data_IF_173887673968
#
_entry.id   IF_173887673968
#
_cell.length_a   1.000
_cell.length_b   1.000
_cell.length_c   1.000
_cell.angle_alpha   90.00
_cell.angle_beta   90.00
_cell.angle_gamma   90.00
#
_symmetry.space_group_name_H-M   'P 1'
#
loop_
_entity.id
_entity.type
_entity.pdbx_description
1 polymer ?
#
# COMPACT_ATOMS: atom_id res chain seq x y z
N UNK A 1 3.84 -0.63 -9.73
CA UNK A 1 2.65 0.97 -9.51
C UNK A 1 3.96 1.73 -8.75
N UNK A 2 3.95 3.02 -9.23
CA UNK A 2 4.50 3.77 -9.10
C UNK A 2 3.70 5.05 -8.21
N UNK A 3 4.72 5.91 -7.43
CA UNK A 3 3.99 7.38 -6.78
C UNK A 3 2.89 7.93 -7.77
N UNK A 4 3.13 7.84 -9.22
CA UNK A 4 1.76 8.30 -10.11
C UNK A 4 0.88 7.80 -10.27
N UNK A 5 0.42 6.74 -10.15
CA UNK A 5 -0.13 5.66 -10.17
C UNK A 5 -1.13 5.90 -9.06
N UNK A 6 -0.60 6.16 -7.57
CA UNK A 6 -1.29 5.67 -6.58
C UNK A 6 -2.14 7.28 -6.17
N UNK A 7 -1.08 8.64 -6.86
CA UNK A 7 -1.62 9.78 -6.92
C UNK A 7 -3.04 9.60 -7.30
N UNK A 8 -3.41 9.11 -8.72
CA UNK A 8 -4.53 9.42 -9.91
C UNK A 8 -4.79 8.21 -8.91
N UNK A 9 -5.15 7.37 -9.00
CA UNK A 9 -5.90 6.11 -7.90
C UNK A 9 -6.63 6.61 -7.00
N UNK A 10 -5.74 7.05 -5.92
CA UNK A 10 -6.29 7.24 -4.36
C UNK A 10 -6.66 9.14 -4.03
N UNK A 11 -5.66 9.75 -4.91
CA UNK A 11 -6.07 10.85 -4.80
C UNK A 11 -4.81 11.65 -3.41
N UNK A 12 -4.10 10.24 -3.03
CA UNK A 12 -2.90 10.88 -2.08
C UNK A 12 -1.58 10.48 -2.74
N UNK A 13 -0.48 11.64 -2.15
CA UNK A 13 0.94 11.08 -2.69
C UNK A 13 1.22 9.73 -1.61
N UNK A 14 1.98 8.52 -2.88
CA UNK A 14 2.55 7.29 -2.69
C UNK A 14 3.32 7.46 -1.04
N UNK A 15 3.95 8.60 -0.81
CA UNK A 15 4.41 7.96 0.81
C UNK A 15 3.48 8.43 1.53
N UNK A 16 1.72 8.66 1.52
CA UNK A 16 0.94 8.97 2.55
C UNK A 16 0.03 8.17 2.37
N UNK A 17 0.28 6.69 1.33
CA UNK A 17 -0.55 5.56 1.39
C UNK A 17 -1.23 4.62 3.02
N UNK A 18 0.30 4.44 3.15
CA UNK A 18 0.17 3.89 4.75
C UNK A 18 -0.95 4.65 5.78
N UNK A 19 -0.99 5.81 5.89
CA UNK A 19 -1.57 6.48 6.44
C UNK A 19 -3.22 6.37 6.26
N UNK A 20 -3.22 6.91 4.71
CA UNK A 20 -4.42 6.57 4.01
C UNK A 20 -5.19 5.15 4.46
N UNK A 21 -4.36 4.29 4.33
CA UNK A 21 -5.11 2.54 4.60
C UNK A 21 -5.27 2.80 5.67
N UNK A 22 -4.52 3.68 6.78
CA UNK A 22 -5.01 3.27 7.87
C UNK A 22 -5.86 3.81 8.26
N UNK A 23 -6.61 4.53 7.99
CA UNK A 23 -7.80 5.23 7.89
C UNK A 23 -9.19 4.95 7.03
N UNK A 24 -8.45 4.20 6.10
CA UNK A 24 -10.21 3.53 5.55
C UNK A 24 -10.44 2.13 5.84
N UNK A 25 -9.27 1.61 6.15
CA UNK A 25 -8.96 -0.04 6.52
C UNK A 25 -8.49 -0.42 5.20
N UNK A 26 -8.32 -1.59 5.35
CA UNK A 26 -7.55 -2.86 4.22
C UNK A 26 -8.46 -4.32 5.08
N UNK A 27 -9.07 -4.50 4.23
CA UNK A 27 -9.80 -6.04 4.73
C UNK A 27 -8.97 -7.30 4.33
N UNK A 28 -7.90 -7.29 3.67
CA UNK A 28 -7.23 -7.76 2.74
C UNK A 28 -5.87 -8.38 3.97
N UNK A 29 -5.43 -6.90 4.27
CA UNK A 29 -5.03 -7.12 5.32
C UNK A 29 -5.33 -6.93 7.01
N UNK A 30 -6.29 -7.51 7.73
CA UNK A 30 -7.13 -7.33 8.74
C UNK A 30 -7.42 -6.23 9.33
N UNK A 31 -7.26 -5.31 8.27
CA UNK A 31 -7.29 -3.88 8.66
C UNK A 31 -8.74 -3.06 8.95
N UNK A 32 -9.04 -2.82 10.13
CA UNK A 32 -10.77 -2.52 10.21
C UNK A 32 -11.07 -1.09 9.61
N UNK A 33 -9.61 -0.27 9.92
CA UNK A 33 -9.92 1.11 9.46
C UNK A 33 -10.90 2.14 10.27
N UNK A 34 -11.08 3.18 10.45
CA UNK A 34 -11.87 3.93 11.16
C UNK A 34 -13.48 3.83 10.70
N UNK A 35 -14.80 3.22 11.49
CA UNK A 35 -15.85 3.11 10.96
C UNK A 35 -16.58 4.48 10.52
N UNK A 36 -16.78 4.59 9.29
CA UNK A 36 -17.14 5.37 8.39
C UNK A 36 -16.65 6.73 7.90
N UNK A 37 -15.08 5.92 7.88
CA UNK A 37 -14.29 6.48 7.28
C UNK A 37 -14.29 5.88 6.12
N UNK A 38 -14.34 5.91 4.67
CA UNK A 38 -14.11 5.54 3.28
C UNK A 38 -13.55 6.37 2.84
N UNK A 39 -12.96 5.62 1.37
CA UNK A 39 -11.79 6.59 0.62
C UNK A 39 -11.58 7.78 0.39
N UNK A 40 -13.06 8.14 -0.25
CA UNK A 40 -13.21 10.16 -0.24
C UNK A 40 -12.93 10.77 1.16
N UNK A 41 -13.51 10.18 2.08
CA UNK A 41 -12.38 11.04 3.36
C UNK A 41 -11.33 10.68 3.58
N UNK A 42 -10.72 9.60 3.74
CA UNK A 42 -9.55 9.17 4.14
C UNK A 42 -8.19 10.31 2.97
N UNK A 43 -8.42 10.28 1.95
CA UNK A 43 -8.34 11.05 0.76
C UNK A 43 -8.41 12.63 1.18
N UNK A 44 -9.72 13.06 1.34
CA UNK A 44 -9.31 14.52 1.90
C UNK A 44 -8.40 14.89 3.27
N UNK A 45 -8.83 13.99 3.84
CA UNK A 45 -8.06 14.07 5.83
C UNK A 45 -6.42 14.11 5.62
N UNK A 46 -6.34 12.96 4.51
CA UNK A 46 -4.58 12.92 4.62
C UNK A 46 -3.95 14.48 3.49
N UNK A 47 -5.20 14.68 2.29
CA UNK A 47 -5.06 15.90 1.51
C UNK A 47 -5.00 16.97 2.14
N UNK A 48 -5.59 17.42 3.54
CA UNK A 48 -5.58 18.65 4.17
C UNK A 48 -4.36 18.68 5.19
N UNK A 49 -4.37 17.55 5.85
CA UNK A 49 -3.32 17.11 7.17
C UNK A 49 -2.33 16.79 6.88
N UNK A 50 -1.59 16.28 5.58
CA UNK A 50 -0.32 15.91 5.30
C UNK A 50 0.06 14.55 5.46
N UNK A 51 -0.79 13.78 6.63
CA UNK A 51 -0.16 12.91 7.32
C UNK A 51 -0.90 12.10 8.66
N UNK A 52 -1.04 10.91 9.44
CA UNK A 52 -1.77 10.82 10.10
C UNK A 52 -1.91 11.14 11.53
N UNK A 53 -0.37 11.53 11.71
CA UNK A 53 0.51 12.07 13.05
C UNK A 53 -0.04 14.00 12.98
N UNK A 54 -0.08 14.97 11.99
CA UNK A 54 -0.45 15.82 11.98
C UNK A 54 -1.89 15.89 11.84
N UNK A 55 -2.72 14.79 11.83
CA UNK A 55 -4.13 15.03 11.78
C UNK A 55 -4.50 14.79 13.29
N UNK A 56 -3.90 13.91 13.64
CA UNK A 56 -4.23 13.24 15.24
C UNK A 56 -3.69 14.81 15.90
N UNK A 57 -3.10 15.38 15.62
CA UNK A 57 -2.38 16.76 16.06
C UNK A 57 -3.43 17.76 16.23
N UNK A 58 -4.27 17.77 14.78
CA UNK A 58 -4.85 18.68 14.57
C UNK A 58 -6.50 18.42 15.83
N UNK A 59 -6.70 17.36 15.69
CA UNK A 59 -7.37 16.61 16.15
C UNK A 59 -7.71 17.03 17.81
N UNK A 60 -6.35 16.63 18.62
CA UNK A 60 -6.50 16.94 19.90
C UNK A 60 -6.00 18.23 20.18
N UNK A 61 -5.64 19.04 18.99
CA UNK A 61 -6.12 20.89 19.39
C UNK A 61 -7.37 21.52 18.96
N UNK A 62 -7.73 20.75 18.63
CA UNK A 62 -9.79 21.29 18.87
C UNK A 62 -10.10 22.00 17.53
N UNK A 63 -9.07 21.68 16.15
CA UNK A 63 -8.70 21.87 15.28
C UNK A 63 -10.54 21.42 14.64
N UNK A 64 -11.12 22.54 13.99
CA UNK A 64 -12.67 22.02 13.49
C UNK A 64 -12.56 22.04 12.07
N UNK A 65 -11.56 23.01 11.31
CA UNK A 65 -11.50 23.43 9.56
C UNK A 65 -10.71 22.29 9.39
N UNK A 66 -11.10 21.90 8.00
CA UNK A 66 -10.57 20.69 7.05
C UNK A 66 -11.24 19.18 7.65
N UNK A 67 -12.17 18.77 8.57
CA UNK A 67 -12.64 17.59 9.26
C UNK A 67 -13.87 18.04 8.14
N UNK A 68 -14.25 16.29 7.39
CA UNK A 68 -15.26 16.42 6.50
C UNK A 68 -16.26 16.21 7.89
N UNK A 69 -17.90 16.01 7.67
CA UNK A 69 -18.70 15.85 8.49
C UNK A 69 -18.80 14.80 9.63
N UNK A 70 -18.61 15.01 10.80
CA UNK A 70 -18.86 14.23 11.73
C UNK A 70 -17.47 13.06 11.85
N UNK A 71 -16.05 13.63 11.19
CA UNK A 71 -15.24 12.59 10.95
C UNK A 71 -14.47 12.85 11.89
N UNK A 72 -14.43 14.14 12.63
CA UNK A 72 -14.09 14.10 14.25
C UNK A 72 -14.20 13.17 14.87
N UNK A 73 -15.60 13.30 15.69
CA UNK A 73 -15.99 12.26 15.84
C UNK A 73 -15.52 11.05 16.21
N UNK A 74 -15.70 10.16 14.89
CA UNK A 74 -15.21 8.58 14.33
C UNK A 74 -13.59 8.95 15.25
N UNK A 75 -12.91 9.64 14.31
CA UNK A 75 -11.52 9.83 14.63
C UNK A 75 -11.45 9.51 15.98
N UNK A 76 -11.66 10.42 16.73
CA UNK A 76 -12.10 10.65 18.61
C UNK A 76 -12.10 9.43 18.98
N UNK A 77 -13.15 8.39 18.62
CA UNK A 77 -13.29 6.91 18.96
C UNK A 77 -12.58 6.24 18.44
N UNK A 78 -12.02 5.88 17.20
CA UNK A 78 -10.78 5.33 17.27
C UNK A 78 -9.39 5.46 17.36
N UNK A 79 -9.21 6.25 18.59
CA UNK A 79 -7.74 6.72 18.77
C UNK A 79 -7.13 5.96 19.20
N UNK A 80 -7.39 4.62 20.00
CA UNK A 80 -6.95 3.36 20.18
C UNK A 80 -6.08 2.68 18.77
N UNK A 81 -6.75 2.65 18.37
CA UNK A 81 -6.61 1.92 16.32
C UNK A 81 -5.91 3.15 15.88
N UNK A 82 -5.93 3.97 15.69
CA UNK A 82 -5.39 5.09 14.95
C UNK A 82 -3.72 5.21 15.31
N UNK A 83 -3.55 4.86 16.79
CA UNK A 83 -2.24 4.95 17.03
C UNK A 83 -1.69 3.64 17.19
N UNK A 84 -1.98 2.60 17.58
CA UNK A 84 -1.75 0.82 17.01
C UNK A 84 -1.14 0.96 15.44
N UNK A 85 -2.68 0.83 14.87
CA UNK A 85 -2.42 0.36 13.73
C UNK A 85 -0.84 0.96 12.43
N UNK A 86 -0.65 2.03 12.86
CA UNK A 86 0.60 2.50 11.84
C UNK A 86 1.82 1.60 11.95
N UNK A 87 2.22 0.90 13.01
CA UNK A 87 3.12 -0.53 13.72
C UNK A 87 3.10 -1.67 12.31
N UNK A 88 1.23 -1.71 11.83
CA UNK A 88 0.82 -2.73 11.19
C UNK A 88 1.37 -2.74 10.07
N UNK A 89 0.96 -1.44 9.76
CA UNK A 89 0.80 -1.20 8.17
C UNK A 89 2.07 -0.18 7.49
N UNK A 90 2.82 0.23 7.92
CA UNK A 90 3.88 0.76 7.59
C UNK A 90 4.97 -0.29 7.33
N UNK A 91 5.50 -0.73 6.21
CA UNK A 91 6.85 -1.39 6.15
C UNK A 91 8.23 -0.84 6.80
N UNK A 92 8.76 -2.10 7.29
CA UNK A 92 10.15 -1.52 7.82
C UNK A 92 11.40 -0.98 6.95
N UNK A 93 11.54 0.08 6.72
CA UNK A 93 12.88 0.46 5.72
C UNK A 93 13.61 0.12 5.81
N UNK A 94 13.94 -0.57 7.34
CA UNK A 94 15.18 -0.59 7.86
C UNK A 94 16.04 -2.42 8.28
N UNK A 95 14.79 -2.79 7.56
CA UNK A 95 14.78 -4.28 7.72
C UNK A 95 16.42 -4.87 7.40
N UNK A 96 17.24 -5.32 8.20
CA UNK A 96 18.33 -5.70 7.32
C UNK A 96 18.27 -7.22 5.79
N UNK A 97 18.46 -6.25 4.85
CA UNK A 97 18.39 -7.28 3.69
C UNK A 97 20.01 -7.67 3.41
N UNK A 98 19.78 -9.11 2.87
CA UNK A 98 21.58 -9.22 2.31
C UNK A 98 21.65 -8.71 0.79
N UNK A 99 22.74 -8.29 0.47
CA UNK A 99 23.08 -8.34 -0.79
C UNK A 99 22.21 -8.98 -2.00
N UNK A 100 21.75 -8.33 -2.84
CA UNK A 100 20.68 -8.94 -3.75
C UNK A 100 21.40 -8.76 -5.09
N UNK A 101 21.36 -9.41 -5.93
CA UNK A 101 21.48 -9.04 -7.93
C UNK A 101 19.77 -9.07 -7.99
N UNK A 102 19.40 -7.74 -8.03
CA UNK A 102 18.04 -7.29 -8.71
C UNK A 102 18.23 -7.30 -10.10
N UNK A 103 19.13 -7.57 -10.97
CA UNK A 103 18.93 -7.85 -12.56
C UNK A 103 18.48 -8.54 -12.61
N UNK A 104 17.45 -8.61 -13.74
CA UNK A 104 16.76 -9.58 -14.92
C UNK A 104 17.14 -10.35 -15.00
N UNK A 105 17.50 -11.74 -15.24
CA UNK A 105 18.05 -13.09 -16.01
C UNK A 105 17.24 -12.17 -17.49
N UNK A 106 18.41 -12.47 -18.16
CA UNK A 106 17.82 -12.63 -19.78
C UNK A 106 17.86 -13.62 -20.46
N UNK A 107 18.29 -14.96 -19.56
CA UNK A 107 17.89 -16.40 -19.95
C UNK A 107 17.72 -17.16 -18.45
N UNK A 108 17.14 -17.93 -18.59
CA UNK A 108 16.87 -19.30 -17.65
C UNK A 108 17.76 -19.90 -17.01
N UNK A 109 18.14 -20.23 -16.01
CA UNK A 109 18.96 -20.50 -14.76
C UNK A 109 18.89 -22.23 -15.34
N UNK A 110 18.22 -23.07 -15.53
CA UNK A 110 17.95 -24.10 -16.06
C UNK A 110 17.23 -24.51 -17.21
N UNK A 111 17.51 -24.09 -18.28
CA UNK A 111 16.94 -24.27 -19.69
C UNK A 111 15.82 -26.08 -19.50
N UNK A 112 16.76 -26.93 -19.45
CA UNK A 112 15.82 -28.33 -18.92
C UNK A 112 14.74 -28.60 -18.01
N UNK A 113 15.29 -27.66 -17.16
CA UNK A 113 14.03 -27.98 -16.02
C UNK A 113 12.46 -27.19 -16.62
N UNK A 114 13.10 -26.08 -17.10
CA UNK A 114 11.90 -25.44 -17.82
C UNK A 114 11.21 -25.92 -18.86
N UNK A 115 11.90 -26.95 -19.96
CA UNK A 115 11.34 -27.53 -20.94
C UNK A 115 10.90 -28.63 -20.08
N UNK A 116 11.29 -29.44 -19.22
CA UNK A 116 10.06 -30.17 -18.66
C UNK A 116 8.83 -29.78 -17.64
N UNK A 117 8.89 -28.85 -17.25
CA UNK A 117 7.85 -28.20 -16.59
C UNK A 117 6.61 -27.25 -17.46
N UNK A 118 7.11 -27.15 -18.71
CA UNK A 118 6.49 -26.99 -20.07
C UNK A 118 5.58 -28.55 -20.49
N UNK A 119 6.28 -29.38 -20.26
CA UNK A 119 5.70 -30.17 -21.36
C UNK A 119 4.99 -31.07 -19.72
N UNK A 120 4.88 -31.02 -18.51
CA UNK A 120 4.92 -31.61 -17.18
C UNK A 120 3.16 -31.10 -17.30
N UNK A 121 2.66 -29.67 -17.36
CA UNK A 121 2.23 -29.00 -16.68
C UNK A 121 1.41 -28.11 -17.73
N UNK A 122 1.34 -28.24 -19.36
CA UNK A 122 0.92 -27.49 -20.26
C UNK A 122 1.43 -25.97 -20.22
N UNK A 123 2.67 -25.96 -19.91
CA UNK A 123 3.18 -24.38 -19.90
C UNK A 123 3.89 -24.08 -20.77
N UNK A 124 3.28 -23.97 -22.42
CA UNK A 124 4.47 -24.15 -23.17
C UNK A 124 4.33 -22.36 -23.44
N UNK A 125 2.62 -22.02 -23.85
CA UNK A 125 2.63 -20.53 -24.53
C UNK A 125 3.15 -19.58 -23.28
N UNK A 126 2.73 -19.84 -21.34
CA UNK A 126 3.24 -18.36 -20.97
C UNK A 126 4.52 -18.91 -20.45
N UNK A 127 4.96 -19.90 -20.90
CA UNK A 127 6.71 -19.53 -21.05
C UNK A 127 7.64 -19.19 -22.21
N UNK A 128 7.07 -19.43 -23.11
CA UNK A 128 7.28 -19.01 -23.71
C UNK A 128 7.12 -17.07 -24.41
N UNK A 129 6.00 -16.47 -24.02
CA UNK A 129 5.96 -15.03 -23.86
C UNK A 129 6.79 -14.40 -22.93
N UNK A 130 6.91 -15.53 -21.67
CA UNK A 130 8.39 -14.92 -20.43
C UNK A 130 9.57 -14.93 -21.46
N UNK A 131 10.03 -15.99 -21.66
CA UNK A 131 11.21 -16.10 -22.22
C UNK A 131 11.46 -14.82 -23.32
N UNK A 132 10.36 -14.67 -24.68
CA UNK A 132 10.52 -13.48 -25.48
C UNK A 132 10.56 -12.18 -24.34
N UNK A 133 10.16 -11.92 -24.00
CA UNK A 133 9.75 -10.58 -22.52
C UNK A 133 11.34 -10.60 -22.31
N UNK A 134 11.61 -11.36 -21.48
CA UNK A 134 13.51 -11.54 -20.87
C UNK A 134 14.32 -11.25 -22.42
N UNK A 135 14.29 -11.17 -23.13
CA UNK A 135 15.14 -11.40 -24.33
C UNK A 135 15.15 -9.71 -24.69
N UNK A 136 14.63 -8.97 -24.59
CA UNK A 136 14.30 -7.90 -24.98
C UNK A 136 14.94 -6.84 -24.16
#
# INVERSE_FOLDING_TARGET
>A
MDEAFVAAKYGVPGRSYADFATLRGDPSDGLPGVPGVGEKTAAALITRFGSLPALLEALDAGVTDGFPAGSRTRLAAARDYLEAAPAVVKVAPDAPLPPADLTLPAKPRDPEALVQLADRYGLDSPLNRLLETLAR
#
